data_IF_978079153799
#
_entry.id   IF_978079153799
#
_cell.length_a   1.000
_cell.length_b   1.000
_cell.length_c   1.000
_cell.angle_alpha   90.00
_cell.angle_beta   90.00
_cell.angle_gamma   90.00
#
_symmetry.space_group_name_H-M   'P 1'
#
loop_
_entity.id
_entity.type
_entity.pdbx_description
1 polymer ?
#
# COMPACT_ATOMS: atom_id res chain seq x y z
N UNK A 1 -11.81 24.30 1.00
CA UNK A 1 -11.68 24.59 1.98
C UNK A 1 -10.21 23.48 2.30
N UNK A 2 -9.37 24.52 2.54
CA UNK A 2 -8.07 24.56 2.55
C UNK A 2 -6.93 23.00 2.61
N UNK A 3 -6.54 22.20 1.84
CA UNK A 3 -5.86 20.93 1.87
C UNK A 3 -4.45 21.47 3.40
N UNK A 4 -4.61 21.68 4.42
CA UNK A 4 -3.55 21.80 5.51
C UNK A 4 -3.58 20.16 5.45
N UNK A 5 -3.00 19.93 4.73
CA UNK A 5 -2.47 18.13 5.00
C UNK A 5 -2.25 18.37 6.30
N UNK A 6 -2.26 17.46 7.19
CA UNK A 6 -1.71 17.45 8.55
C UNK A 6 -0.67 16.70 8.23
N UNK A 7 0.53 16.85 7.86
CA UNK A 7 1.70 16.50 7.25
C UNK A 7 2.31 15.02 8.75
N UNK A 8 1.75 15.19 9.89
CA UNK A 8 2.08 14.55 10.76
C UNK A 8 1.20 13.72 10.57
N UNK A 9 -0.21 13.63 10.39
CA UNK A 9 -0.80 12.47 10.51
C UNK A 9 -0.61 11.60 9.19
N UNK A 10 -0.17 12.16 7.75
CA UNK A 10 0.45 11.50 6.92
C UNK A 10 1.57 11.25 7.28
N UNK A 11 2.76 11.01 7.90
CA UNK A 11 3.88 10.37 8.41
C UNK A 11 3.45 9.63 9.20
N UNK A 12 2.69 9.97 10.05
CA UNK A 12 2.56 8.35 11.15
C UNK A 12 1.45 7.28 10.29
N UNK A 13 0.68 7.45 9.65
CA UNK A 13 -0.27 6.53 8.35
C UNK A 13 1.07 6.08 8.07
N UNK A 14 2.30 6.82 6.95
CA UNK A 14 3.26 6.23 5.63
C UNK A 14 3.98 4.89 7.13
N UNK A 15 3.84 5.37 8.64
CA UNK A 15 5.29 4.44 8.66
C UNK A 15 4.00 3.75 9.37
N UNK A 16 2.79 3.47 10.09
CA UNK A 16 2.14 1.97 10.19
C UNK A 16 2.03 1.60 9.11
N UNK A 17 1.80 1.82 7.68
CA UNK A 17 1.84 1.44 6.55
C UNK A 17 2.58 0.41 6.26
N UNK A 18 4.07 1.55 6.47
CA UNK A 18 5.31 0.46 6.28
C UNK A 18 5.59 -0.69 7.50
N UNK A 19 5.15 -0.97 8.18
CA UNK A 19 4.91 -2.01 9.24
C UNK A 19 3.81 -3.12 9.28
N UNK A 20 2.60 -2.33 8.57
CA UNK A 20 1.54 -3.27 8.25
C UNK A 20 1.77 -3.85 6.72
N UNK A 21 2.64 -3.61 6.19
CA UNK A 21 2.85 -4.68 4.76
C UNK A 21 3.96 -5.79 5.20
N UNK A 22 3.20 -6.65 5.34
CA UNK A 22 3.66 -7.83 5.20
C UNK A 22 4.69 -8.03 4.17
N UNK A 23 5.75 -8.34 3.98
CA UNK A 23 6.96 -8.40 2.92
C UNK A 23 6.66 -9.37 1.80
N UNK A 24 6.16 -8.63 0.66
CA UNK A 24 5.23 -9.54 0.01
C UNK A 24 5.36 -8.56 -1.34
N UNK A 25 4.81 -7.52 -1.22
CA UNK A 25 3.96 -6.53 -2.12
C UNK A 25 4.47 -6.22 -2.85
N UNK A 26 6.08 -6.57 -3.42
CA UNK A 26 7.44 -6.59 -4.43
C UNK A 26 8.01 -7.32 -4.58
N UNK A 27 7.25 -8.32 -4.94
CA UNK A 27 8.51 -9.73 -5.86
C UNK A 27 8.25 -9.88 -7.41
N UNK A 28 8.55 -9.29 -8.18
CA UNK A 28 8.67 -9.28 -9.55
C UNK A 28 9.67 -10.22 -9.78
N UNK A 29 10.22 -11.35 -8.95
CA UNK A 29 11.57 -11.91 -9.36
C UNK A 29 10.80 -13.35 -8.56
N UNK A 30 10.74 -14.28 -9.38
CA UNK A 30 10.63 -15.96 -8.74
C UNK A 30 11.73 -16.37 -8.32
N UNK A 31 12.90 -15.65 -8.26
CA UNK A 31 14.49 -16.58 -7.90
C UNK A 31 14.85 -15.70 -6.65
N UNK A 32 14.24 -14.79 -5.97
CA UNK A 32 14.04 -14.10 -4.75
C UNK A 32 13.81 -15.54 -3.81
N UNK A 33 13.99 -15.42 -2.83
CA UNK A 33 13.81 -16.81 -2.07
C UNK A 33 13.11 -15.64 -1.27
N UNK A 34 11.80 -15.49 -0.93
CA UNK A 34 10.54 -15.06 0.04
C UNK A 34 11.66 -14.82 1.63
N UNK A 35 11.33 -13.47 1.87
CA UNK A 35 11.89 -12.79 3.11
C UNK A 35 10.75 -13.72 3.81
N UNK A 36 11.22 -15.12 4.49
CA UNK A 36 10.48 -15.91 5.20
C UNK A 36 11.15 -15.45 6.67
N UNK A 37 10.19 -14.14 7.27
CA UNK A 37 10.14 -13.18 7.98
C UNK A 37 10.03 -14.35 8.78
N UNK A 38 10.69 -14.82 10.19
CA UNK A 38 10.28 -15.81 11.47
C UNK A 38 9.04 -15.31 11.73
N UNK A 39 8.41 -15.92 12.56
CA UNK A 39 7.00 -15.45 13.35
C UNK A 39 7.59 -14.62 14.09
N UNK A 40 8.80 -14.67 15.39
CA UNK A 40 8.92 -13.93 16.13
C UNK A 40 9.62 -12.49 15.81
N UNK A 41 9.81 -12.22 14.67
CA UNK A 41 10.07 -10.84 13.65
C UNK A 41 8.80 -10.33 13.46
N UNK A 42 8.02 -11.01 12.79
CA UNK A 42 6.56 -10.15 12.18
C UNK A 42 5.51 -9.73 13.98
N UNK A 43 6.27 -10.27 14.99
CA UNK A 43 5.12 -9.90 15.94
C UNK A 43 6.55 -8.61 16.48
N UNK A 44 7.23 -8.55 16.26
CA UNK A 44 8.01 -7.60 16.31
C UNK A 44 7.23 -6.44 15.27
N UNK A 45 7.43 -6.40 14.49
CA UNK A 45 7.43 -5.20 13.48
C UNK A 45 5.52 -5.06 13.86
N UNK A 46 4.67 -6.09 14.03
CA UNK A 46 3.06 -6.08 14.78
C UNK A 46 3.30 -4.92 16.18
N UNK A 47 4.18 -4.97 16.83
CA UNK A 47 4.37 -4.54 18.09
C UNK A 47 4.86 -3.13 17.79
N UNK A 48 5.56 -3.16 16.61
CA UNK A 48 5.68 -1.56 16.26
C UNK A 48 4.91 -1.22 15.91
N UNK A 49 4.11 -1.07 14.87
CA UNK A 49 3.03 -0.83 14.06
C UNK A 49 2.17 -0.57 14.64
N UNK A 50 1.85 -1.29 15.99
CA UNK A 50 0.58 -0.90 17.13
C UNK A 50 1.14 0.64 17.96
N UNK A 51 2.05 0.75 18.46
CA UNK A 51 2.53 1.98 18.75
C UNK A 51 2.05 2.77 18.41
N UNK A 52 2.62 2.92 17.07
CA UNK A 52 2.39 4.06 16.01
C UNK A 52 0.38 4.43 15.62
N UNK A 53 -0.19 3.20 15.58
CA UNK A 53 -1.23 3.19 15.79
C UNK A 53 -2.65 3.69 16.98
N UNK A 54 -1.50 3.11 17.86
CA UNK A 54 -1.93 3.83 19.29
C UNK A 54 -1.50 5.38 19.42
N UNK A 55 -0.81 6.12 19.07
CA UNK A 55 0.05 7.22 18.74
C UNK A 55 -0.95 8.26 17.93
N UNK A 56 -1.63 7.64 16.67
CA UNK A 56 -2.18 8.41 15.85
C UNK A 56 -3.23 8.10 16.93
N UNK A 57 -4.30 7.38 17.57
CA UNK A 57 -5.63 6.96 18.00
C UNK A 57 -5.41 8.32 19.28
N UNK A 58 -4.19 8.52 19.99
CA UNK A 58 -4.09 9.50 20.69
C UNK A 58 -4.45 10.71 20.60
N UNK A 59 -3.12 11.12 19.26
CA UNK A 59 -3.78 12.51 18.39
C UNK A 59 -4.60 12.61 18.13
N UNK A 60 -5.77 11.90 17.59
CA UNK A 60 -6.62 12.07 16.98
C UNK A 60 -8.02 12.42 17.60
N UNK A 61 -7.86 11.93 19.03
CA UNK A 61 -8.91 11.84 20.37
C UNK A 61 -8.44 13.04 21.71
N UNK A 62 -7.67 13.60 20.92
CA UNK A 62 -7.06 15.07 21.52
C UNK A 62 -7.05 15.97 20.95
N UNK A 63 -6.78 15.88 19.56
CA UNK A 63 -7.21 16.92 18.70
C UNK A 63 -8.77 17.02 18.34
N UNK A 64 -9.52 16.29 18.44
CA UNK A 64 -10.58 16.29 17.74
C UNK A 64 -12.41 15.61 18.63
N UNK A 65 -11.41 15.20 20.04
CA UNK A 65 -12.77 14.10 20.42
C UNK A 65 -13.02 12.62 19.64
N UNK A 66 -13.86 12.12 20.78
CA UNK A 66 -13.94 11.02 20.65
C UNK A 66 -14.31 10.77 18.76
N UNK A 67 -15.75 11.36 19.00
CA UNK A 67 -16.70 11.39 17.67
C UNK A 67 -15.72 11.74 16.77
N UNK A 68 -15.14 12.78 16.54
CA UNK A 68 -13.95 13.31 15.58
C UNK A 68 -12.65 12.57 15.13
N UNK A 69 -12.06 11.88 15.98
CA UNK A 69 -11.27 10.72 15.71
C UNK A 69 -11.92 9.72 15.01
N UNK A 70 -13.02 8.90 15.53
CA UNK A 70 -13.59 7.98 15.07
C UNK A 70 -13.44 8.70 13.37
N UNK A 71 -14.19 9.39 13.09
CA UNK A 71 -15.06 9.77 11.81
C UNK A 71 -13.34 9.72 10.55
N UNK A 72 -12.73 10.36 11.16
CA UNK A 72 -11.46 10.94 11.20
C UNK A 72 -10.51 9.39 10.55
N UNK A 73 -10.45 8.59 11.34
CA UNK A 73 -9.38 7.38 11.14
C UNK A 73 -10.48 6.74 9.98
N UNK A 74 -11.43 6.21 10.59
CA UNK A 74 -12.58 5.69 9.47
C UNK A 74 -12.07 6.21 7.80
N UNK A 75 -12.23 7.49 7.67
CA UNK A 75 -11.75 8.54 6.61
C UNK A 75 -10.57 7.82 6.30
N UNK A 76 -9.37 8.00 6.88
CA UNK A 76 -7.85 7.63 7.06
C UNK A 76 -8.25 6.18 6.26
N UNK A 77 -8.61 4.92 6.69
CA UNK A 77 -8.44 3.81 6.21
C UNK A 77 -9.29 3.82 4.79
N UNK A 78 -10.13 4.54 4.67
CA UNK A 78 -11.00 4.28 3.81
C UNK A 78 -10.65 4.89 2.49
N UNK A 79 -9.11 6.30 2.34
CA UNK A 79 -8.61 6.61 1.47
C UNK A 79 -7.70 6.00 0.93
N UNK A 80 -6.91 5.39 2.17
CA UNK A 80 -5.72 4.23 2.32
C UNK A 80 -6.38 3.34 1.18
N UNK A 81 -7.28 2.23 1.46
CA UNK A 81 -7.99 1.41 0.83
C UNK A 81 -8.58 1.90 -0.91
N UNK A 82 -8.97 3.07 -1.39
CA UNK A 82 -9.46 3.31 -2.06
C UNK A 82 -8.01 3.75 -3.14
N UNK A 83 -6.79 4.02 -2.56
CA UNK A 83 -5.46 4.41 -2.99
C UNK A 83 -5.15 3.23 -3.68
N UNK A 84 -4.79 2.02 -2.80
CA UNK A 84 -4.44 0.87 -2.73
C UNK A 84 -5.28 -0.09 -4.16
N UNK A 85 -6.79 0.26 -4.19
CA UNK A 85 -7.36 -0.43 -5.67
C UNK A 85 -7.24 0.55 -6.44
N UNK A 86 -6.66 1.56 -6.38
CA UNK A 86 -6.88 2.38 -7.83
C UNK A 86 -5.26 2.12 -8.58
N UNK A 87 -4.33 1.84 -7.49
CA UNK A 87 -3.09 0.97 -7.68
C UNK A 87 -3.39 -0.27 -8.10
N UNK A 88 -4.02 -1.48 -7.82
CA UNK A 88 -4.19 -2.65 -8.29
C UNK A 88 -5.24 -2.51 -9.53
N UNK A 89 -5.96 -1.41 -9.99
CA UNK A 89 -6.64 -1.31 -11.03
C UNK A 89 -5.23 -0.81 -12.21
N UNK A 90 -4.79 -0.19 -11.69
CA UNK A 90 -3.56 0.46 -12.84
C UNK A 90 -2.31 -0.58 -13.53
N UNK A 91 -1.85 -1.29 -12.05
CA UNK A 91 -0.99 -2.43 -12.23
C UNK A 91 -2.20 -3.54 -13.24
N UNK A 92 -3.08 -4.04 -13.11
CA UNK A 92 -3.85 -5.09 -13.95
C UNK A 92 -3.41 -4.13 -15.64
N UNK A 93 -4.05 -2.30 -15.68
CA UNK A 93 -4.27 -2.27 -16.55
C UNK A 93 -3.04 -1.92 -17.89
N UNK A 94 -1.49 -1.44 -17.07
CA UNK A 94 -0.67 -1.45 -17.77
C UNK A 94 0.11 -3.13 -18.08
N UNK A 95 -0.12 -4.05 -16.92
CA UNK A 95 -0.18 -5.52 -17.69
C UNK A 95 -0.49 -5.71 -18.93
N UNK A 96 -1.94 -5.82 -19.02
CA UNK A 96 -2.44 -5.77 -20.12
C UNK A 96 -2.07 -5.64 -21.32
N UNK A 97 -1.90 -3.68 -20.97
CA UNK A 97 -1.14 -3.18 -22.51
C UNK A 97 0.03 -3.48 -22.69
N UNK A 98 1.10 -3.94 -21.55
CA UNK A 98 2.22 -5.46 -22.00
C UNK A 98 1.98 -6.37 -22.66
N UNK A 99 1.04 -7.18 -22.65
CA UNK A 99 0.53 -8.02 -23.08
C UNK A 99 0.52 -7.91 -24.36
N UNK A 100 -0.43 -7.23 -25.16
CA UNK A 100 -0.96 -6.26 -26.13
C UNK A 100 0.00 -6.04 -27.16
N UNK A 101 1.35 -5.70 -26.25
CA UNK A 101 2.45 -5.15 -27.04
C UNK A 101 3.09 -6.33 -27.51
N UNK A 102 3.31 -7.31 -26.52
CA UNK A 102 3.93 -8.41 -27.03
C UNK A 102 3.44 -9.05 -28.00
N UNK A 103 1.97 -9.16 -28.23
CA UNK A 103 1.48 -9.74 -29.27
C UNK A 103 1.77 -9.50 -30.55
N UNK A 104 1.44 -7.89 -30.35
CA UNK A 104 1.47 -7.34 -31.87
C UNK A 104 3.00 -7.65 -32.25
N UNK A 105 4.25 -7.58 -31.63
CA UNK A 105 5.85 -7.98 -31.70
C UNK A 105 5.88 -9.20 -32.38
N UNK A 106 5.67 -10.38 -31.41
CA UNK A 106 5.40 -11.72 -32.18
C UNK A 106 4.59 -11.67 -33.21
N UNK A 107 3.59 -11.66 -33.27
CA UNK A 107 2.61 -11.12 -34.80
C UNK A 107 3.72 -10.96 -35.98
N UNK A 108 4.30 -9.76 -35.99
CA UNK A 108 4.85 -8.94 -36.83
C UNK A 108 6.28 -10.07 -36.73
N UNK A 109 7.10 -10.26 -36.32
CA UNK A 109 8.35 -11.25 -36.66
C UNK A 109 7.95 -12.57 -37.32
N UNK A 110 6.64 -13.45 -37.02
CA UNK A 110 6.07 -14.34 -37.40
C UNK A 110 5.94 -13.84 -38.97
N UNK A 111 5.24 -12.94 -39.22
CA UNK A 111 5.12 -12.43 -40.39
C UNK A 111 6.19 -12.58 -41.27
N UNK A 112 7.37 -11.62 -40.97
CA UNK A 112 8.59 -11.46 -41.68
C UNK A 112 9.35 -12.99 -41.97
N UNK A 113 9.37 -13.78 -41.41
CA UNK A 113 9.66 -14.92 -41.53
C UNK A 113 9.27 -15.93 -42.44
N UNK A 114 8.17 -15.56 -43.39
CA UNK A 114 7.68 -16.15 -44.74
C UNK A 114 8.06 -15.66 -45.74
#
# INVERSE_FOLDING_TARGET
>A
TRIESNRTLLKILLIILTFSTNCSIVAYDHSTKYINISIPEAIHLIRIQNIFVTMLWKYLTYQYGYMGAVKRFDYLIKNYLDTLNRINANVSAQHWEMVDIIVEKTTHSLAIDR
#
